data_IF_417811327270
#
_entry.id   IF_417811327270
#
_cell.length_a   1.000
_cell.length_b   1.000
_cell.length_c   1.000
_cell.angle_alpha   90.00
_cell.angle_beta   90.00
_cell.angle_gamma   90.00
#
_symmetry.space_group_name_H-M   'P 1'
#
loop_
_entity.id
_entity.type
_entity.pdbx_description
1 polymer ?
#
# COMPACT_ATOMS: atom_id res chain seq x y z
N UNK A 1 -34.50 20.71 2.83
CA UNK A 1 -34.21 19.40 2.51
C UNK A 1 -32.89 19.88 2.51
N UNK A 2 -32.01 19.54 3.84
CA UNK A 2 -30.49 19.66 3.32
C UNK A 2 -30.05 17.93 3.25
N UNK A 3 -29.15 17.85 2.06
CA UNK A 3 -28.49 16.77 1.30
C UNK A 3 -27.35 17.07 2.12
N UNK A 4 -26.77 15.82 3.01
CA UNK A 4 -25.72 15.94 3.71
C UNK A 4 -24.67 15.48 2.73
N UNK A 5 -23.79 16.16 1.91
CA UNK A 5 -23.09 15.74 1.07
C UNK A 5 -21.40 15.39 1.92
N UNK A 6 -21.65 14.12 2.65
CA UNK A 6 -20.79 12.90 3.06
C UNK A 6 -19.65 12.37 1.50
N UNK A 7 -18.56 13.06 1.76
CA UNK A 7 -17.70 12.79 0.73
C UNK A 7 -17.37 11.53 1.54
N UNK A 8 -18.15 10.83 0.81
CA UNK A 8 -17.13 8.86 1.14
C UNK A 8 -15.83 9.16 0.92
N UNK A 9 -15.08 8.40 1.70
CA UNK A 9 -13.91 8.83 1.07
C UNK A 9 -13.47 7.41 -0.06
N UNK A 10 -13.00 7.62 -1.21
CA UNK A 10 -12.99 7.13 -2.24
C UNK A 10 -11.83 5.77 -1.95
N UNK A 11 -12.58 4.34 -2.15
CA UNK A 11 -12.30 3.01 -2.29
C UNK A 11 -10.99 3.05 -2.75
N UNK A 12 -9.57 2.83 -2.76
CA UNK A 12 -8.54 3.10 -3.09
C UNK A 12 -8.47 1.82 -4.39
N UNK A 13 -9.57 1.25 -4.66
CA UNK A 13 -9.50 0.38 -5.68
C UNK A 13 -10.67 0.71 -6.71
N UNK A 14 -10.71 1.77 -7.14
CA UNK A 14 -12.23 2.39 -7.94
C UNK A 14 -11.71 3.76 -8.45
N UNK A 15 -12.08 4.28 -9.79
CA UNK A 15 -11.70 5.49 -9.98
C UNK A 15 -12.87 6.70 -9.61
N UNK A 16 -12.41 7.45 -8.66
CA UNK A 16 -13.36 8.55 -8.37
C UNK A 16 -13.73 9.51 -9.27
N UNK A 17 -15.11 9.88 -9.42
CA UNK A 17 -15.41 10.88 -10.55
C UNK A 17 -15.92 11.90 -9.47
N UNK A 18 -15.76 12.96 -9.74
CA UNK A 18 -16.13 14.15 -8.95
C UNK A 18 -16.26 15.38 -10.37
N UNK A 19 -17.52 15.51 -10.11
CA UNK A 19 -17.81 16.57 -11.19
C UNK A 19 -18.72 17.56 -10.37
N UNK A 20 -18.36 18.61 -9.62
CA UNK A 20 -18.44 19.35 -8.61
C UNK A 20 -19.30 20.70 -9.32
N UNK A 21 -20.46 20.54 -9.62
CA UNK A 21 -21.42 21.59 -9.52
C UNK A 21 -22.72 21.38 -9.56
N UNK A 22 -23.95 22.27 -9.28
CA UNK A 22 -24.97 21.77 -8.72
C UNK A 22 -25.85 20.74 -9.96
N UNK A 23 -26.93 20.06 -9.86
CA UNK A 23 -27.72 19.34 -9.96
C UNK A 23 -27.90 19.45 -11.29
N UNK A 24 -28.28 20.76 -11.62
CA UNK A 24 -29.13 21.41 -12.73
C UNK A 24 -27.73 22.26 -14.10
N UNK A 25 -26.41 21.81 -13.89
CA UNK A 25 -25.21 22.93 -14.50
C UNK A 25 -24.91 21.90 -15.19
N UNK A 26 -24.20 21.85 -16.76
CA UNK A 26 -23.39 20.84 -16.76
C UNK A 26 -22.11 21.62 -17.06
N UNK A 27 -20.96 20.91 -16.35
CA UNK A 27 -20.14 21.19 -15.83
C UNK A 27 -18.72 21.71 -16.75
N UNK A 28 -18.27 22.73 -16.84
CA UNK A 28 -17.39 23.09 -17.97
C UNK A 28 -15.70 22.43 -17.87
N UNK A 29 -15.35 21.65 -16.44
CA UNK A 29 -14.49 20.90 -16.03
C UNK A 29 -15.05 19.33 -15.77
N UNK A 30 -14.46 18.36 -16.09
CA UNK A 30 -14.60 17.29 -15.62
C UNK A 30 -13.15 16.76 -14.68
N UNK A 31 -13.40 16.30 -13.41
CA UNK A 31 -11.86 15.57 -12.75
C UNK A 31 -12.16 14.35 -12.88
N UNK A 32 -11.21 13.44 -13.47
CA UNK A 32 -11.00 12.12 -12.92
C UNK A 32 -9.79 11.93 -11.77
N UNK A 33 -10.48 11.42 -11.09
CA UNK A 33 -9.17 10.56 -9.98
C UNK A 33 -8.65 9.59 -10.01
N UNK A 34 -7.56 9.28 -10.41
CA UNK A 34 -7.05 7.53 -10.37
C UNK A 34 -5.71 7.61 -8.98
N UNK A 35 -6.30 6.31 -9.01
CA UNK A 35 -5.56 5.42 -7.41
C UNK A 35 -4.39 4.20 -8.60
N UNK A 36 -3.05 4.50 -8.42
CA UNK A 36 -2.85 3.62 -9.72
C UNK A 36 -1.88 2.85 -8.43
N UNK A 37 -1.72 1.61 -8.28
CA UNK A 37 -0.54 0.95 -7.76
C UNK A 37 0.09 0.19 -8.59
N UNK A 38 2.03 0.99 -8.68
CA UNK A 38 2.55 0.22 -9.53
C UNK A 38 3.49 -0.99 -9.26
N UNK A 39 3.19 -1.71 -9.61
CA UNK A 39 4.33 -3.39 -9.44
C UNK A 39 5.90 -2.43 -8.92
N UNK A 40 6.23 -2.96 -8.54
CA UNK A 40 8.03 -2.79 -8.32
C UNK A 40 9.12 -3.47 -9.54
N UNK A 41 8.53 -4.79 -10.13
CA UNK A 41 8.66 -5.04 -11.47
C UNK A 41 8.65 -3.90 -13.13
N UNK A 42 7.81 -3.23 -12.56
CA UNK A 42 7.55 -2.22 -14.03
C UNK A 42 7.99 -0.93 -13.81
N UNK A 43 8.74 -0.81 -14.95
CA UNK A 43 9.58 0.92 -15.05
C UNK A 43 8.68 1.33 -15.05
N UNK A 44 8.80 2.34 -14.45
CA UNK A 44 8.02 3.45 -13.82
C UNK A 44 7.49 4.72 -15.07
N UNK A 45 9.20 5.11 -15.52
CA UNK A 45 9.49 5.68 -16.36
C UNK A 45 8.75 5.45 -17.81
N UNK A 46 8.40 4.46 -18.11
CA UNK A 46 7.71 3.91 -19.35
C UNK A 46 6.15 3.85 -18.97
N UNK A 47 5.93 3.21 -18.02
CA UNK A 47 4.39 3.43 -17.73
C UNK A 47 3.89 4.90 -17.31
N UNK A 48 4.76 5.83 -17.17
CA UNK A 48 4.23 7.16 -17.29
C UNK A 48 4.05 7.52 -18.67
N UNK A 49 5.48 7.25 -18.98
CA UNK A 49 5.27 7.70 -20.71
C UNK A 49 3.75 7.20 -21.84
N UNK A 50 3.78 5.59 -21.24
CA UNK A 50 2.21 4.93 -21.70
C UNK A 50 0.84 5.55 -21.08
N UNK A 51 1.00 6.13 -20.46
CA UNK A 51 0.10 6.81 -19.51
C UNK A 51 -0.23 8.15 -20.05
N UNK A 52 0.87 8.73 -20.85
CA UNK A 52 0.90 10.22 -21.01
C UNK A 52 0.46 9.81 -22.46
N UNK A 53 0.67 8.73 -23.07
CA UNK A 53 0.75 8.37 -24.94
C UNK A 53 -0.94 8.25 -24.40
N UNK A 54 -1.57 7.72 -23.79
CA UNK A 54 -3.62 7.12 -23.81
C UNK A 54 -4.11 8.49 -23.49
N UNK A 55 -3.32 9.66 -22.89
CA UNK A 55 -4.25 10.80 -22.79
C UNK A 55 -3.97 11.35 -24.16
N UNK A 56 -2.82 11.52 -24.83
CA UNK A 56 -2.70 12.32 -25.91
C UNK A 56 -3.44 11.74 -27.30
N UNK A 57 -3.82 10.10 -27.15
CA UNK A 57 -4.80 9.61 -28.22
C UNK A 57 -6.31 10.27 -27.45
N UNK A 58 -6.52 10.28 -26.33
CA UNK A 58 -8.00 10.64 -25.77
C UNK A 58 -8.46 12.23 -26.32
N UNK A 59 -7.12 12.81 -26.36
CA UNK A 59 -7.99 14.33 -26.52
C UNK A 59 -7.07 15.25 -26.48
N UNK A 60 -6.30 16.75 -26.87
CA UNK A 60 -5.55 17.75 -26.83
C UNK A 60 -5.77 18.58 -24.92
N UNK A 61 -6.97 18.49 -24.60
CA UNK A 61 -7.45 19.15 -23.82
C UNK A 61 -7.90 18.65 -22.72
N UNK A 62 -6.86 17.51 -22.28
CA UNK A 62 -6.53 16.63 -21.18
C UNK A 62 -5.40 17.15 -20.81
N UNK A 63 -5.30 17.26 -19.17
CA UNK A 63 -4.48 17.93 -18.08
C UNK A 63 -4.14 16.82 -17.41
N UNK A 64 -2.94 16.47 -17.63
CA UNK A 64 -2.33 14.99 -16.31
C UNK A 64 -1.70 15.58 -14.99
N UNK A 65 -2.65 16.09 -13.46
CA UNK A 65 -1.56 16.41 -12.78
C UNK A 65 -1.60 14.90 -12.19
N UNK A 66 -0.15 15.18 -11.30
CA UNK A 66 0.12 14.02 -9.95
C UNK A 66 -0.37 14.34 -8.53
N UNK A 67 -1.31 14.12 -8.11
CA UNK A 67 -1.45 14.58 -6.59
C UNK A 67 -0.27 14.28 -5.47
N UNK A 68 -0.04 12.58 -6.02
CA UNK A 68 0.67 12.32 -5.12
C UNK A 68 1.99 10.94 -6.55
N UNK A 69 3.12 11.46 -6.73
CA UNK A 69 4.27 10.82 -7.40
C UNK A 69 5.37 10.13 -6.29
N UNK A 70 4.92 9.14 -6.60
CA UNK A 70 6.34 8.11 -5.75
C UNK A 70 7.27 7.43 -7.34
N UNK A 71 8.32 7.71 -7.26
CA UNK A 71 8.83 6.75 -8.06
C UNK A 71 9.76 5.58 -7.78
N UNK A 72 10.60 5.95 -6.72
CA UNK A 72 11.01 4.94 -6.32
C UNK A 72 10.63 3.64 -5.49
N UNK A 73 11.17 2.53 -6.07
CA UNK A 73 10.73 0.97 -6.87
C UNK A 73 11.60 0.18 -5.20
N UNK A 74 12.33 0.83 -4.66
CA UNK A 74 13.78 0.05 -3.63
C UNK A 74 12.78 -1.04 -2.94
N UNK A 75 13.58 -2.19 -2.85
CA UNK A 75 12.81 -3.59 -2.18
C UNK A 75 14.02 -3.34 -0.97
N UNK A 76 13.49 -4.10 0.23
CA UNK A 76 13.96 -4.56 1.30
C UNK A 76 14.75 -6.06 0.82
N UNK A 77 15.79 -6.23 0.97
CA UNK A 77 16.33 -7.22 0.92
C UNK A 77 15.55 -8.85 1.95
N UNK A 78 14.92 -10.02 1.07
CA UNK A 78 14.39 -11.39 2.08
C UNK A 78 15.55 -12.15 1.60
N UNK A 79 16.46 -11.54 1.52
CA UNK A 79 17.89 -13.28 1.53
C UNK A 79 17.95 -13.46 3.05
N UNK A 80 18.07 -14.96 2.92
CA UNK A 80 18.74 -15.66 4.43
C UNK A 80 20.06 -14.82 5.28
N UNK A 81 20.95 -14.16 4.06
CA UNK A 81 21.86 -13.49 3.89
C UNK A 81 21.85 -12.31 4.47
N UNK A 82 21.02 -11.63 4.26
CA UNK A 82 20.53 -10.07 5.30
C UNK A 82 20.30 -10.56 6.76
N UNK A 83 21.28 -10.17 7.44
CA UNK A 83 21.34 -10.13 9.06
C UNK A 83 19.45 -9.65 9.89
N UNK A 84 19.21 -9.48 9.22
CA UNK A 84 17.67 -8.13 9.41
C UNK A 84 16.64 -9.68 8.98
N UNK A 85 16.53 -9.99 8.15
CA UNK A 85 15.32 -10.72 7.35
C UNK A 85 15.81 -12.00 8.17
N UNK A 86 17.31 -12.55 8.34
CA UNK A 86 17.48 -13.68 9.22
C UNK A 86 17.24 -13.94 10.17
N UNK A 87 17.23 -12.81 11.16
CA UNK A 87 16.73 -12.50 12.64
C UNK A 87 15.37 -12.55 12.76
N UNK A 88 14.59 -11.61 11.73
CA UNK A 88 13.17 -11.79 11.65
C UNK A 88 12.67 -13.62 11.82
N UNK A 89 13.11 -14.00 10.75
CA UNK A 89 13.13 -15.47 9.92
C UNK A 89 12.77 -16.50 10.99
N UNK A 90 14.12 -16.21 11.52
CA UNK A 90 14.95 -17.17 13.40
C UNK A 90 13.38 -16.78 14.01
N UNK A 91 13.30 -16.12 14.66
CA UNK A 91 11.78 -15.38 15.54
C UNK A 91 10.51 -15.80 15.34
N UNK A 92 10.00 -15.97 14.11
CA UNK A 92 9.34 -16.71 13.18
C UNK A 92 9.30 -18.04 13.34
N UNK A 93 10.16 -18.65 13.35
CA UNK A 93 10.19 -20.21 13.46
C UNK A 93 10.26 -20.76 14.72
N UNK A 94 10.72 -20.18 15.68
CA UNK A 94 10.57 -20.09 17.48
C UNK A 94 8.75 -20.70 17.43
N UNK A 95 7.92 -20.03 16.65
CA UNK A 95 6.27 -19.73 17.02
C UNK A 95 5.79 -20.82 15.90
N UNK A 96 6.89 -21.63 15.51
CA UNK A 96 6.67 -22.62 13.70
C UNK A 96 5.87 -22.09 13.09
N UNK A 97 6.09 -20.68 12.73
CA UNK A 97 5.47 -20.03 11.67
C UNK A 97 6.81 -20.19 10.26
N UNK A 98 6.51 -19.88 9.33
CA UNK A 98 7.49 -19.82 7.51
C UNK A 98 7.06 -18.17 7.46
N UNK A 99 8.02 -17.32 7.06
CA UNK A 99 7.57 -16.09 6.65
C UNK A 99 7.41 -16.33 5.23
N UNK A 100 6.98 -16.02 3.85
CA UNK A 100 6.58 -15.83 2.96
C UNK A 100 6.42 -14.55 2.20
N UNK A 101 7.85 -14.00 1.76
CA UNK A 101 7.66 -12.37 1.05
C UNK A 101 7.01 -12.50 0.44
N UNK A 102 6.29 -11.30 0.06
CA UNK A 102 5.69 -10.89 -1.03
C UNK A 102 5.01 -9.23 -0.84
N UNK A 103 4.79 -9.22 -2.44
CA UNK A 103 4.70 -7.34 -2.42
C UNK A 103 3.53 -7.53 -2.28
N UNK A 104 3.36 -6.47 -0.81
CA UNK A 104 2.08 -6.14 -0.44
C UNK A 104 1.17 -5.22 -1.73
N UNK A 105 -0.19 -5.41 -2.10
CA UNK A 105 -0.89 -4.80 -3.24
C UNK A 105 -1.16 -3.38 -2.59
N UNK A 106 -0.66 -2.93 -1.53
CA UNK A 106 -1.34 -1.81 -1.12
C UNK A 106 -0.29 -0.65 -0.89
N UNK A 107 -0.18 0.31 -0.18
CA UNK A 107 1.02 1.23 -0.18
C UNK A 107 1.40 1.73 1.90
N UNK A 108 2.47 1.53 1.88
CA UNK A 108 2.39 1.65 3.57
C UNK A 108 3.48 2.99 3.92
N UNK A 109 3.47 3.50 5.09
CA UNK A 109 4.62 4.47 5.41
C UNK A 109 6.47 3.86 4.95
N UNK A 110 6.33 2.46 5.08
CA UNK A 110 7.60 1.85 4.87
C UNK A 110 8.42 2.40 3.79
N UNK A 111 7.52 3.16 2.52
CA UNK A 111 8.11 3.50 1.27
C UNK A 111 9.19 4.55 1.99
N UNK A 112 8.48 5.27 2.35
CA UNK A 112 9.96 6.62 3.40
C UNK A 112 10.61 5.91 3.97
N UNK A 113 10.94 4.82 4.61
CA UNK A 113 12.19 4.48 5.21
C UNK A 113 12.84 3.95 4.13
N UNK A 114 12.32 3.19 3.17
CA UNK A 114 13.34 2.75 2.47
C UNK A 114 14.13 3.56 1.03
N UNK A 115 13.51 4.86 0.85
CA UNK A 115 13.90 6.35 0.45
C UNK A 115 15.20 6.02 0.91
N UNK A 116 14.88 6.36 2.41
CA UNK A 116 16.12 6.85 3.30
C UNK A 116 17.01 6.05 3.26
N UNK A 117 17.48 4.74 2.47
CA UNK A 117 18.25 3.68 2.19
C UNK A 117 18.04 2.83 4.10
N UNK A 118 16.96 2.97 4.13
CA UNK A 118 16.60 1.90 5.64
C UNK A 118 15.62 0.81 5.38
N UNK A 119 16.59 -0.07 5.90
CA UNK A 119 15.62 -2.14 5.23
C UNK A 119 14.07 -1.87 5.94
N UNK A 120 13.18 -1.76 5.40
CA UNK A 120 11.74 -1.98 6.23
C UNK A 120 10.72 -3.07 5.64
N UNK A 121 10.68 -3.81 6.53
CA UNK A 121 9.48 -4.93 6.03
C UNK A 121 8.20 -4.68 6.87
N UNK A 122 6.99 -5.10 6.56
CA UNK A 122 5.79 -5.34 6.62
C UNK A 122 5.55 -6.67 7.38
N UNK A 123 5.30 -7.20 8.15
CA UNK A 123 4.91 -8.23 9.27
C UNK A 123 3.60 -7.94 9.84
N UNK A 124 2.59 -9.05 9.42
CA UNK A 124 1.37 -9.38 10.39
C UNK A 124 1.09 -10.84 11.20
N UNK A 125 1.36 -10.89 12.54
CA UNK A 125 1.25 -12.17 12.70
C UNK A 125 -0.21 -12.74 13.12
N UNK A 126 -1.32 -12.60 11.62
CA UNK A 126 -2.76 -12.74 11.82
C UNK A 126 -3.03 -13.97 11.18
N UNK A 127 -2.41 -15.08 11.71
CA UNK A 127 -2.98 -16.49 10.47
C UNK A 127 -4.44 -16.60 10.67
N UNK A 128 -4.95 -16.97 9.24
CA UNK A 128 -6.57 -17.45 9.17
C UNK A 128 -7.37 -15.87 9.57
N UNK A 129 -6.72 -14.80 9.41
CA UNK A 129 -7.48 -13.79 9.41
C UNK A 129 -8.38 -12.73 7.82
N UNK A 130 -9.13 -12.57 7.74
CA UNK A 130 -9.49 -11.91 6.34
C UNK A 130 -8.52 -10.73 6.31
N UNK A 131 -8.05 -10.13 4.97
CA UNK A 131 -7.65 -9.62 4.24
C UNK A 131 -8.91 -8.07 4.12
N UNK A 132 -9.21 -7.21 5.17
CA UNK A 132 -10.67 -6.49 5.29
C UNK A 132 -9.75 -4.80 5.32
N UNK A 133 -9.01 -4.58 5.28
CA UNK A 133 -8.43 -3.50 4.80
C UNK A 133 -9.02 -2.36 4.69
N UNK A 134 -9.93 -1.46 5.71
CA UNK A 134 -10.70 -0.12 5.34
C UNK A 134 -11.95 -0.57 5.27
N UNK A 135 -12.36 -1.88 5.13
CA UNK A 135 -13.77 -2.62 4.98
C UNK A 135 -14.76 -2.72 6.03
N UNK A 136 -15.70 -2.60 6.33
CA UNK A 136 -16.91 -2.88 7.37
C UNK A 136 -16.47 -4.27 7.60
N UNK A 137 -16.82 -4.24 9.08
CA UNK A 137 -16.58 -5.63 9.41
C UNK A 137 -15.55 -5.80 9.37
N UNK A 138 -14.40 -5.54 9.34
CA UNK A 138 -12.84 -5.79 10.03
C UNK A 138 -13.14 -6.51 11.22
N UNK A 139 -12.24 -7.38 11.41
CA UNK A 139 -11.87 -8.07 13.05
C UNK A 139 -10.95 -8.77 13.01
N UNK A 140 -10.38 -8.66 14.20
CA UNK A 140 -9.51 -9.82 14.74
C UNK A 140 -9.82 -10.20 15.58
N UNK A 141 -9.15 -11.32 15.69
CA UNK A 141 -9.66 -12.81 16.84
C UNK A 141 -8.60 -12.50 18.16
N UNK A 142 -9.25 -12.29 19.36
CA UNK A 142 -8.56 -12.05 19.91
C UNK A 142 -7.30 -12.76 20.54
N UNK A 143 -7.57 -14.32 20.42
CA UNK A 143 -6.42 -15.39 20.98
C UNK A 143 -5.40 -15.18 19.87
N UNK A 144 -5.63 -14.79 18.63
CA UNK A 144 -5.00 -14.20 17.40
C UNK A 144 -3.96 -13.31 17.86
N UNK A 145 -4.83 -11.98 18.13
CA UNK A 145 -4.41 -11.09 18.37
C UNK A 145 -2.87 -11.20 19.88
N UNK A 146 -3.38 -11.73 20.84
CA UNK A 146 -2.58 -12.37 22.21
C UNK A 146 -1.61 -13.15 21.49
N UNK A 147 -1.66 -13.78 20.66
CA UNK A 147 -0.55 -14.55 19.92
C UNK A 147 0.64 -14.07 19.15
N UNK A 148 -0.01 -12.73 18.54
CA UNK A 148 0.46 -11.85 17.73
C UNK A 148 1.52 -11.44 18.48
N UNK A 149 1.30 -10.69 19.83
CA UNK A 149 2.11 -10.05 21.05
C UNK A 149 3.07 -10.77 21.13
N UNK A 150 3.53 -12.34 21.79
CA UNK A 150 4.37 -12.92 21.81
C UNK A 150 5.59 -13.16 20.66
N UNK A 151 4.66 -13.15 19.40
CA UNK A 151 5.81 -13.34 18.33
C UNK A 151 6.31 -11.99 18.03
N UNK A 152 5.97 -11.40 18.12
CA UNK A 152 6.37 -9.35 18.03
C UNK A 152 7.68 -9.43 18.88
N UNK A 153 6.90 -9.77 20.63
CA UNK A 153 8.34 -9.36 21.26
C UNK A 153 9.72 -10.40 21.28
N UNK A 154 9.22 -11.31 20.15
CA UNK A 154 10.39 -12.08 20.00
C UNK A 154 10.91 -11.76 18.83
N UNK A 155 10.51 -11.02 17.71
CA UNK A 155 10.84 -10.39 16.57
C UNK A 155 11.79 -9.63 16.51
N UNK A 156 11.13 -8.29 17.84
CA UNK A 156 12.13 -6.96 18.09
C UNK A 156 13.30 -7.51 18.93
N UNK A 157 13.53 -8.46 19.68
CA UNK A 157 14.43 -8.78 20.62
C UNK A 157 15.66 -9.31 19.37
N UNK A 158 15.21 -10.48 18.66
CA UNK A 158 16.09 -10.90 17.80
C UNK A 158 16.80 -9.80 16.72
N UNK A 159 15.71 -9.03 16.30
CA UNK A 159 16.17 -7.33 15.65
C UNK A 159 17.17 -7.14 15.99
N UNK A 160 16.59 -6.66 17.97
CA UNK A 160 17.22 -5.47 18.11
C UNK A 160 18.96 -6.26 18.49
N UNK A 161 19.38 -7.49 18.64
CA UNK A 161 20.47 -8.37 18.47
C UNK A 161 20.95 -9.30 17.57
N UNK A 162 20.56 -8.17 16.71
CA UNK A 162 21.23 -9.11 14.92
C UNK A 162 22.46 -8.21 14.41
N UNK A 163 23.25 -7.67 15.24
CA UNK A 163 24.03 -6.65 15.11
C UNK A 163 25.42 -7.23 15.55
#
# INVERSE_FOLDING_TARGET
MNIDHTISRPNPRQPSFQALVQVNVVPDKFVLGVDIRVTPSTPIKQFEATLRGWLAEAGPDIELQFLVEFIDQTLTSVSEEDPWFAAMSAATRQHGLRVRPQVFPAGTDSKYLRQLGLPALGFSPMPRTPVLLHDHDEFLNEAVFLRGIDIFVDIVENLANAC
#
